data_IF_117407596444
#
_entry.id   IF_117407596444
#
_cell.length_a   1.000
_cell.length_b   1.000
_cell.length_c   1.000
_cell.angle_alpha   90.00
_cell.angle_beta   90.00
_cell.angle_gamma   90.00
#
_symmetry.space_group_name_H-M   'P 1'
#
loop_
_entity.id
_entity.type
_entity.pdbx_description
1 polymer ?
#
# COMPACT_ATOMS: atom_id res chain seq x y z
N UNK A 1 -0.22 -10.94 -22.29
CA UNK A 1 -1.01 -10.52 -21.08
C UNK A 1 -0.53 -10.95 -20.01
N UNK A 2 -0.50 -10.21 -19.18
CA UNK A 2 -0.37 -10.14 -17.30
C UNK A 2 -1.39 -10.75 -16.74
N UNK A 3 -1.72 -12.07 -17.02
CA UNK A 3 -2.24 -13.03 -16.46
C UNK A 3 -2.12 -14.06 -15.80
N UNK A 4 -0.42 -13.79 -15.31
CA UNK A 4 0.56 -14.53 -14.75
C UNK A 4 1.67 -13.28 -13.70
N UNK A 5 1.23 -12.07 -13.15
CA UNK A 5 1.98 -11.31 -12.64
C UNK A 5 1.93 -10.72 -11.83
N UNK A 6 2.63 -11.06 -11.06
CA UNK A 6 2.20 -10.59 -9.14
C UNK A 6 3.10 -9.49 -9.14
N UNK A 7 2.57 -7.85 -8.53
CA UNK A 7 2.70 -7.08 -8.41
C UNK A 7 3.34 -6.74 -6.96
N UNK A 8 4.59 -6.26 -6.69
CA UNK A 8 5.20 -6.73 -5.25
C UNK A 8 5.54 -4.34 -5.22
N UNK A 9 4.69 -4.16 -3.83
CA UNK A 9 4.49 -2.82 -3.44
C UNK A 9 5.54 -2.38 -2.08
N UNK A 10 6.74 -1.79 -2.11
CA UNK A 10 7.56 -2.15 -0.71
C UNK A 10 6.97 -1.20 -0.25
N UNK A 11 5.57 -0.70 0.78
CA UNK A 11 5.63 0.11 1.94
C UNK A 11 6.36 0.07 3.37
N UNK A 12 7.68 0.08 3.17
CA UNK A 12 8.51 -0.18 4.00
C UNK A 12 9.28 1.21 5.26
N UNK A 13 9.07 2.08 4.24
CA UNK A 13 9.52 3.19 4.30
C UNK A 13 9.21 4.27 5.34
N UNK A 14 10.18 4.57 6.60
CA UNK A 14 9.59 5.46 7.62
C UNK A 14 9.41 7.23 7.20
N UNK A 15 9.94 7.33 6.32
CA UNK A 15 9.85 8.88 5.42
C UNK A 15 10.95 9.47 6.45
N UNK A 16 11.41 9.30 6.39
CA UNK A 16 12.87 10.38 6.03
C UNK A 16 12.83 11.72 5.89
N UNK A 17 12.80 13.10 6.11
CA UNK A 17 12.33 14.16 5.84
C UNK A 17 11.24 14.31 6.01
N UNK A 18 10.22 13.55 6.20
CA UNK A 18 8.47 13.95 6.64
C UNK A 18 8.15 13.60 7.87
N UNK A 19 9.22 13.44 8.66
CA UNK A 19 9.01 13.39 10.13
C UNK A 19 7.60 13.67 10.99
N UNK A 20 7.17 14.94 11.21
CA UNK A 20 5.65 15.22 11.12
C UNK A 20 4.86 14.51 10.47
N UNK A 21 4.78 14.16 9.71
CA UNK A 21 3.61 13.66 8.93
C UNK A 21 3.70 11.84 8.53
N UNK A 22 4.89 11.25 9.04
CA UNK A 22 5.00 10.24 9.22
C UNK A 22 5.37 9.64 10.46
N UNK A 23 4.88 10.38 11.72
CA UNK A 23 5.23 10.16 12.92
C UNK A 23 4.34 9.39 13.65
N UNK A 24 3.29 9.02 12.69
CA UNK A 24 2.48 7.74 13.49
C UNK A 24 1.76 7.02 11.82
N UNK A 25 2.35 6.68 10.89
CA UNK A 25 2.19 6.43 9.88
C UNK A 25 3.26 5.98 8.84
N UNK A 26 3.24 5.04 7.93
CA UNK A 26 3.42 4.96 7.25
C UNK A 26 3.93 6.09 5.92
N UNK A 27 5.20 6.61 5.49
CA UNK A 27 5.18 7.46 4.04
C UNK A 27 4.17 6.94 3.11
N UNK A 28 3.90 5.87 2.96
CA UNK A 28 2.86 5.38 2.14
C UNK A 28 1.61 5.26 2.62
N UNK A 29 1.20 5.93 3.40
CA UNK A 29 0.31 6.55 4.45
C UNK A 29 -0.18 7.75 4.19
N UNK A 30 1.06 8.54 3.91
CA UNK A 30 0.69 9.70 4.40
C UNK A 30 -0.56 10.89 3.31
N UNK A 31 -1.59 11.26 3.91
CA UNK A 31 -2.31 12.24 3.13
C UNK A 31 -1.70 12.96 1.94
N UNK A 32 -1.97 13.20 0.60
CA UNK A 32 -2.18 13.87 -0.35
C UNK A 32 -3.47 14.48 -0.86
N UNK A 33 -3.60 15.42 -1.30
CA UNK A 33 -4.40 15.89 -2.35
C UNK A 33 -5.81 15.42 -1.33
N UNK A 34 -5.80 16.26 -0.05
CA UNK A 34 -6.85 15.96 0.75
C UNK A 34 -7.66 14.31 1.20
N UNK A 35 -7.89 13.88 0.01
CA UNK A 35 -8.75 12.30 0.22
C UNK A 35 -7.74 11.03 0.04
N UNK A 36 -6.76 11.22 -1.14
CA UNK A 36 -5.49 10.21 -1.50
C UNK A 36 -4.29 10.08 -0.35
N UNK A 37 -4.24 9.28 -0.24
CA UNK A 37 -2.92 8.96 -0.06
C UNK A 37 -1.66 8.56 -1.18
N UNK A 38 -0.24 8.85 -0.64
CA UNK A 38 0.55 8.42 -1.62
C UNK A 38 0.57 7.20 -2.31
N UNK A 39 0.05 5.90 -1.55
CA UNK A 39 -0.31 4.95 -2.14
C UNK A 39 -1.03 4.67 -3.09
N UNK A 40 -2.05 5.74 -3.09
CA UNK A 40 -3.00 5.19 -4.52
C UNK A 40 -2.83 5.87 -5.50
N UNK A 41 -1.59 6.76 -5.82
CA UNK A 41 -0.97 6.86 -7.31
C UNK A 41 -0.13 5.76 -8.02
N UNK A 42 0.18 4.52 -6.99
CA UNK A 42 0.87 3.46 -7.22
C UNK A 42 -0.20 2.42 -7.17
N UNK A 43 -0.96 2.23 -7.19
CA UNK A 43 -2.17 1.36 -6.79
C UNK A 43 -3.20 2.13 -8.02
N UNK A 44 -3.08 2.81 -8.87
CA UNK A 44 -4.21 3.59 -9.74
C UNK A 44 -3.20 2.76 -11.11
N UNK A 45 -1.92 3.62 -10.95
CA UNK A 45 -1.17 3.12 -12.32
C UNK A 45 -0.93 1.62 -12.09
N UNK A 46 -1.65 0.62 -10.89
CA UNK A 46 -1.32 -0.59 -11.31
C UNK A 46 -2.72 -0.87 -12.08
N UNK A 47 -3.56 -0.14 -11.82
CA UNK A 47 -4.90 -0.72 -11.94
C UNK A 47 -4.50 -0.19 -13.91
N UNK A 48 -4.50 0.91 -13.69
CA UNK A 48 -4.12 1.43 -15.12
C UNK A 48 -3.81 -0.09 -16.46
N UNK A 49 -2.62 -0.30 -15.91
CA UNK A 49 -2.00 -1.23 -16.29
C UNK A 49 -2.61 -2.75 -16.44
N UNK A 50 -3.84 -2.96 -15.78
CA UNK A 50 -4.67 -4.11 -15.98
C UNK A 50 -3.21 -5.31 -14.97
N UNK A 51 -2.68 -4.66 -13.71
CA UNK A 51 -2.21 -5.49 -12.64
C UNK A 51 -3.09 -5.51 -11.82
N UNK A 52 -3.46 -6.62 -11.58
CA UNK A 52 -4.27 -7.43 -10.38
C UNK A 52 -4.22 -7.75 -9.37
N UNK A 53 -2.92 -8.31 -9.66
CA UNK A 53 -2.34 -9.63 -8.09
C UNK A 53 -1.61 -8.38 -7.93
N UNK A 54 -1.53 -7.37 -6.93
CA UNK A 54 -1.25 -6.74 -5.99
C UNK A 54 -0.80 -7.33 -4.44
N UNK A 55 0.58 -7.36 -4.09
CA UNK A 55 1.02 -7.56 -2.83
C UNK A 55 1.64 -6.38 -2.26
N UNK A 56 1.27 -5.30 -1.02
CA UNK A 56 1.98 -4.62 -0.62
C UNK A 56 2.53 -4.99 0.99
N UNK A 57 3.70 -5.01 1.04
CA UNK A 57 4.38 -5.11 2.01
C UNK A 57 5.03 -4.21 3.16
N UNK A 58 4.39 -4.44 4.24
CA UNK A 58 4.36 -3.28 5.10
C UNK A 58 5.22 -3.77 6.47
N UNK A 59 5.88 -2.99 7.12
CA UNK A 59 6.50 -2.94 8.47
C UNK A 59 5.88 -2.52 9.77
N UNK A 60 6.08 -0.91 9.38
CA UNK A 60 6.55 -0.28 10.56
C UNK A 60 4.87 0.56 9.96
N UNK A 61 4.33 0.44 11.72
CA UNK A 61 2.99 1.90 12.00
C UNK A 61 2.21 1.73 10.82
N UNK A 62 2.06 0.18 9.98
CA UNK A 62 1.16 -0.01 8.94
C UNK A 62 -0.44 -0.17 9.36
N UNK A 63 -1.01 0.01 10.57
CA UNK A 63 -1.96 0.12 10.94
C UNK A 63 -3.14 1.35 9.92
N UNK A 64 -2.71 2.29 10.03
CA UNK A 64 -3.16 3.19 9.36
C UNK A 64 -3.61 2.86 7.88
N UNK A 65 -2.41 2.24 6.94
CA UNK A 65 -2.33 1.94 5.77
C UNK A 65 -3.19 0.86 5.66
N UNK A 66 -2.91 -0.52 6.30
CA UNK A 66 -3.73 -1.79 6.34
C UNK A 66 -5.48 -1.15 5.97
N UNK A 67 -5.70 0.01 7.13
CA UNK A 67 -6.84 0.60 7.29
C UNK A 67 -7.30 1.08 5.77
N UNK A 68 -6.98 1.90 5.04
CA UNK A 68 -7.17 2.29 4.20
C UNK A 68 -7.24 1.48 3.12
N UNK A 69 -6.13 0.24 3.08
CA UNK A 69 -6.53 -0.76 2.16
C UNK A 69 -7.68 -1.28 1.88
N UNK A 70 -8.11 -2.16 3.24
CA UNK A 70 -9.33 -2.68 3.58
C UNK A 70 -10.59 -2.22 3.15
N UNK A 71 -10.48 -1.18 3.46
CA UNK A 71 -11.74 -0.09 3.34
C UNK A 71 -12.33 0.60 1.74
N UNK A 72 -10.86 1.16 1.33
CA UNK A 72 -10.93 1.86 -0.42
C UNK A 72 -10.63 1.03 -1.47
N UNK A 73 -9.86 0.09 -0.94
CA UNK A 73 -9.24 -0.81 -2.26
C UNK A 73 -9.46 -2.33 -2.94
N UNK A 74 -10.05 -3.15 -1.62
CA UNK A 74 -10.91 -4.16 -1.80
C UNK A 74 -11.59 -4.95 -2.40
N UNK A 75 -12.39 -3.95 -3.37
CA UNK A 75 -12.95 -4.49 -4.20
C UNK A 75 -12.01 -3.99 -6.11
N UNK A 76 -11.03 -3.60 -5.73
CA UNK A 76 -10.30 -3.88 -7.28
C UNK A 76 -9.02 -4.57 -7.04
N UNK A 77 -8.78 -4.95 -5.84
CA UNK A 77 -7.52 -5.85 -5.31
C UNK A 77 -8.16 -7.35 -4.47
N UNK A 78 -7.95 -8.49 -5.18
CA UNK A 78 -8.04 -9.54 -4.70
C UNK A 78 -7.61 -9.62 -3.01
N UNK A 79 -8.68 -10.10 -2.35
CA UNK A 79 -8.33 -10.12 -0.91
C UNK A 79 -7.56 -11.15 -0.97
N UNK A 80 -6.96 -11.75 -1.17
CA UNK A 80 -6.06 -12.90 -0.67
C UNK A 80 -4.83 -12.60 -1.12
N UNK A 81 -4.58 -11.55 -1.88
CA UNK A 81 -3.13 -10.98 -2.08
C UNK A 81 -2.81 -9.59 -1.42
N UNK A 82 -3.58 -9.05 -0.75
CA UNK A 82 -3.63 -7.57 -0.42
C UNK A 82 -2.03 -7.18 0.40
N UNK A 83 -1.95 -8.11 1.41
CA UNK A 83 -1.47 -7.56 2.23
C UNK A 83 -0.30 -8.03 3.26
N UNK A 84 0.31 -7.98 3.43
CA UNK A 84 1.88 -9.31 3.87
C UNK A 84 2.88 -8.07 5.21
N UNK A 85 2.66 -8.34 6.45
CA UNK A 85 3.32 -8.10 7.21
C UNK A 85 4.88 -8.52 6.99
N UNK A 86 5.52 -7.80 7.30
CA UNK A 86 7.18 -8.36 7.29
C UNK A 86 7.57 -9.03 8.94
N UNK A 87 6.94 -8.08 10.08
CA UNK A 87 6.75 -8.85 11.14
C UNK A 87 6.41 -10.53 11.40
N UNK A 88 5.51 -10.78 10.28
CA UNK A 88 5.15 -12.45 10.20
C UNK A 88 5.68 -13.15 9.77
N UNK A 89 7.18 -12.42 9.20
CA UNK A 89 7.90 -13.72 8.65
C UNK A 89 9.45 -13.84 9.43
N UNK A 90 9.90 -13.44 10.10
CA UNK A 90 10.10 -14.01 11.59
C UNK A 90 9.82 -14.99 12.53
#
# INVERSE_FOLDING_TARGET
MPSNTLTLILAYDRGQGLEALTRERTKAAVPFGSKYRVIDFVLTNCLHSRLRQILVLTQYKSHSLQKHLRDGWSIFIDKKHMLLKLSELS
#
